data_IF_618143751219
#
_entry.id   IF_618143751219
#
_cell.length_a   1.000
_cell.length_b   1.000
_cell.length_c   1.000
_cell.angle_alpha   90.00
_cell.angle_beta   90.00
_cell.angle_gamma   90.00
#
_symmetry.space_group_name_H-M   'P 1'
#
loop_
_entity.id
_entity.type
_entity.pdbx_description
1 polymer ?
#
# COMPACT_ATOMS: atom_id res chain seq x y z
N UNK A 1 -34.47 19.06 -4.95
CA UNK A 1 -33.53 18.70 -3.74
C UNK A 1 -31.70 19.30 -4.22
N UNK A 2 -31.23 18.47 -5.28
CA UNK A 2 -30.28 18.57 -5.80
C UNK A 2 -29.90 20.41 -5.72
N UNK A 3 -30.59 20.99 -6.22
CA UNK A 3 -30.14 22.90 -6.45
C UNK A 3 -30.10 23.32 -5.66
N UNK A 4 -30.40 22.83 -4.49
CA UNK A 4 -30.57 23.66 -2.78
C UNK A 4 -29.90 23.22 -2.05
N UNK A 5 -28.86 21.88 -1.91
CA UNK A 5 -27.97 21.52 -1.71
C UNK A 5 -26.53 22.58 -1.82
N UNK A 6 -26.02 22.82 -0.80
CA UNK A 6 -24.73 23.74 -0.82
C UNK A 6 -23.94 22.10 -1.52
N UNK A 7 -23.16 23.35 -2.73
CA UNK A 7 -22.07 22.16 -3.35
C UNK A 7 -21.00 22.17 -1.98
N UNK A 8 -21.23 20.94 -1.69
CA UNK A 8 -20.35 20.10 -0.79
C UNK A 8 -18.81 19.62 -1.82
N UNK A 9 -18.07 20.65 -1.52
CA UNK A 9 -16.51 20.35 -2.65
C UNK A 9 -16.23 18.73 -1.99
N UNK A 10 -16.33 17.90 -2.02
CA UNK A 10 -16.03 16.46 -1.49
C UNK A 10 -14.15 16.65 -1.67
N UNK A 11 -13.24 17.42 -1.35
CA UNK A 11 -12.24 17.26 -1.57
C UNK A 11 -11.25 16.20 -0.38
N UNK A 12 -11.95 15.58 0.01
CA UNK A 12 -11.53 13.98 0.47
C UNK A 12 -11.64 13.25 -0.55
N UNK A 13 -12.49 13.18 -1.88
CA UNK A 13 -12.93 11.88 -2.38
C UNK A 13 -11.39 11.75 -3.82
N UNK A 14 -10.26 12.20 -3.31
CA UNK A 14 -9.46 12.18 -4.24
C UNK A 14 -8.61 11.11 -4.03
N UNK A 15 -8.55 10.24 -4.55
CA UNK A 15 -8.46 8.35 -4.60
C UNK A 15 -6.75 8.57 -5.01
N UNK A 16 -5.94 8.60 -4.31
CA UNK A 16 -4.49 8.66 -4.44
C UNK A 16 -4.49 7.48 -5.30
N UNK A 17 -3.63 7.79 -6.12
CA UNK A 17 -3.59 6.48 -7.48
C UNK A 17 -2.44 5.29 -6.68
N UNK A 18 -3.15 4.18 -7.21
CA UNK A 18 -2.47 3.21 -6.86
C UNK A 18 -2.43 2.00 -8.17
N UNK A 19 -1.49 1.60 -8.15
CA UNK A 19 -1.11 0.28 -9.40
C UNK A 19 -2.29 -0.44 -8.70
N UNK A 20 -2.48 -1.45 -9.46
CA UNK A 20 -3.34 -2.86 -9.43
C UNK A 20 -1.89 -3.70 -10.33
N UNK A 21 -1.05 -3.48 -10.68
CA UNK A 21 0.24 -4.41 -10.72
C UNK A 21 0.55 -5.37 -9.47
N UNK A 22 0.27 -6.09 -9.40
CA UNK A 22 1.37 -6.96 -8.83
C UNK A 22 2.23 -8.55 -9.53
N UNK A 23 2.84 -9.07 -8.80
CA UNK A 23 3.27 -10.04 -8.75
C UNK A 23 3.68 -11.10 -8.04
N UNK A 24 3.25 -12.29 -7.96
CA UNK A 24 3.05 -13.37 -6.84
C UNK A 24 4.87 -13.67 -6.46
N UNK A 25 4.99 -13.56 -5.47
CA UNK A 25 6.17 -14.22 -5.37
C UNK A 25 6.21 -15.51 -5.01
N UNK A 26 7.46 -16.52 -5.08
CA UNK A 26 7.66 -18.03 -4.58
C UNK A 26 7.32 -17.61 -3.30
N UNK A 27 6.57 -18.56 -3.06
CA UNK A 27 6.41 -18.70 -1.15
C UNK A 27 4.99 -18.10 -1.33
N UNK A 28 4.07 -17.09 -2.23
CA UNK A 28 3.63 -16.11 -1.56
C UNK A 28 1.70 -17.12 -2.55
N UNK A 29 0.95 -17.10 -2.00
CA UNK A 29 -0.11 -17.29 -2.76
C UNK A 29 -1.78 -16.22 -2.79
N UNK A 30 -2.54 -15.74 -3.63
CA UNK A 30 -3.49 -15.03 -2.91
C UNK A 30 -4.67 -15.76 -3.70
N UNK A 31 -5.49 -15.48 -2.83
CA UNK A 31 -7.13 -16.41 -2.64
C UNK A 31 -8.12 -15.06 -2.39
N UNK A 32 -9.24 -14.97 -4.08
CA UNK A 32 -9.63 -13.91 -3.69
C UNK A 32 -11.78 -14.82 -3.61
N UNK A 33 -11.96 -13.53 -2.87
CA UNK A 33 -13.85 -14.07 -2.44
C UNK A 33 -14.66 -12.97 -3.04
N UNK A 34 -15.69 -13.46 -3.95
CA UNK A 34 -16.60 -12.58 -4.13
C UNK A 34 -17.45 -11.92 -3.06
N UNK A 35 -17.67 -12.91 -2.41
CA UNK A 35 -18.17 -12.73 -1.09
C UNK A 35 -17.30 -12.00 0.18
N UNK A 36 -18.08 -11.20 1.27
CA UNK A 36 -17.09 -10.86 1.97
C UNK A 36 -16.72 -12.11 3.61
N UNK A 37 -16.08 -12.13 3.62
CA UNK A 37 -15.46 -13.30 4.85
C UNK A 37 -14.88 -12.97 6.03
N UNK A 38 -16.11 -13.25 7.08
CA UNK A 38 -15.64 -13.67 8.17
C UNK A 38 -15.83 -11.55 9.25
N UNK A 39 -16.75 -10.98 8.29
CA UNK A 39 -17.07 -9.21 8.80
C UNK A 39 -15.31 -8.53 8.87
N UNK A 40 -14.84 -9.01 7.56
CA UNK A 40 -13.58 -8.32 7.28
C UNK A 40 -13.72 -7.28 6.31
N UNK A 41 -13.39 -5.59 6.43
CA UNK A 41 -13.71 -4.58 5.92
C UNK A 41 -13.50 -3.30 6.26
N UNK A 42 -12.79 -2.44 5.58
CA UNK A 42 -12.59 -0.73 6.11
C UNK A 42 -13.56 -0.16 6.22
N UNK A 43 -13.25 0.14 7.74
CA UNK A 43 -14.19 1.06 8.11
C UNK A 43 -13.53 2.26 8.67
N UNK A 44 -14.25 3.41 8.55
CA UNK A 44 -13.58 4.32 8.82
C UNK A 44 -14.39 5.46 9.82
N UNK A 45 -13.96 6.12 10.76
CA UNK A 45 -14.18 6.98 12.27
C UNK A 45 -15.71 7.57 12.11
N UNK A 46 -15.77 8.18 10.85
CA UNK A 46 -16.99 8.93 9.88
C UNK A 46 -18.12 8.13 9.80
N UNK A 47 -18.11 6.49 9.76
CA UNK A 47 -18.94 5.65 9.58
C UNK A 47 -19.64 5.22 10.95
N UNK A 48 -19.16 5.48 12.39
CA UNK A 48 -20.01 5.33 13.30
C UNK A 48 -20.54 6.52 14.17
N UNK A 49 -20.42 7.92 13.40
CA UNK A 49 -20.67 9.13 14.03
C UNK A 49 -22.17 9.20 13.89
N UNK A 50 -23.07 8.39 12.89
CA UNK A 50 -24.30 8.05 12.49
C UNK A 50 -25.21 7.18 12.81
N UNK A 51 -26.36 6.70 13.98
CA UNK A 51 -26.85 5.75 14.16
C UNK A 51 -27.25 4.41 12.92
N UNK A 52 -28.25 5.80 12.02
CA UNK A 52 -29.05 5.04 10.85
C UNK A 52 -27.67 3.88 10.16
N UNK A 53 -26.33 4.77 9.86
CA UNK A 53 -25.07 3.99 9.56
C UNK A 53 -24.56 2.57 10.05
N UNK A 54 -24.60 3.19 11.23
CA UNK A 54 -24.07 1.97 12.05
C UNK A 54 -25.30 0.90 12.03
N UNK A 55 -26.23 1.08 12.04
CA UNK A 55 -27.58 0.02 11.71
C UNK A 55 -27.45 -0.34 10.60
N UNK A 56 -27.51 0.30 9.68
CA UNK A 56 -27.20 0.02 7.97
C UNK A 56 -25.77 -0.66 8.05
N UNK A 57 -24.36 -0.24 8.04
CA UNK A 57 -23.57 -1.14 8.78
C UNK A 57 -23.70 -3.08 9.12
N UNK A 58 -24.34 -2.59 10.12
CA UNK A 58 -24.78 -4.13 10.48
C UNK A 58 -25.31 -4.92 10.05
N UNK A 59 -26.02 -5.06 9.01
CA UNK A 59 -26.84 -5.88 8.63
C UNK A 59 -25.79 -6.47 7.92
N UNK A 60 -26.72 -8.05 7.64
CA UNK A 60 -25.60 -8.78 6.54
C UNK A 60 -25.94 -8.44 4.90
N UNK A 61 -25.15 -9.02 4.55
CA UNK A 61 -23.21 -9.29 5.05
C UNK A 61 -22.85 -8.42 5.71
N UNK A 62 -22.07 -8.65 7.19
CA UNK A 62 -21.32 -7.27 7.72
C UNK A 62 -20.83 -6.20 6.86
N UNK A 63 -20.81 -5.02 6.75
CA UNK A 63 -19.33 -4.08 6.26
C UNK A 63 -20.56 -3.32 4.89
N UNK A 64 -19.93 -2.76 3.72
CA UNK A 64 -20.03 -1.31 3.21
C UNK A 64 -21.38 -1.84 2.16
N UNK A 65 -22.25 -0.98 2.17
CA UNK A 65 -23.34 -1.31 0.99
C UNK A 65 -23.67 -0.69 -0.20
N UNK A 66 -23.98 -1.66 -0.88
CA UNK A 66 -23.65 -0.87 -2.58
C UNK A 66 -25.15 -0.22 -2.42
N UNK A 67 -25.02 1.05 -3.27
CA UNK A 67 -26.19 2.19 -4.07
C UNK A 67 -27.22 1.23 -4.90
N UNK A 68 -26.28 -0.02 -5.39
CA UNK A 68 -27.54 -0.54 -6.56
C UNK A 68 -27.75 -1.96 -5.91
N UNK A 69 -28.52 -2.30 -4.60
CA UNK A 69 -28.33 -3.39 -4.39
C UNK A 69 -29.32 -4.76 -5.22
N UNK A 70 -30.09 -4.32 -6.41
CA UNK A 70 -30.63 -5.28 -7.25
C UNK A 70 -29.54 -5.74 -8.30
N UNK A 71 -28.11 -4.90 -8.54
CA UNK A 71 -27.16 -5.42 -9.21
C UNK A 71 -26.65 -6.27 -8.31
N UNK A 72 -25.93 -5.64 -7.21
CA UNK A 72 -25.22 -7.05 -6.58
C UNK A 72 -25.92 -6.52 -4.79
N UNK A 73 -26.07 -7.70 -4.02
CA UNK A 73 -26.25 -7.50 -2.11
C UNK A 73 -24.86 -7.12 -1.81
N UNK A 74 -23.44 -7.53 -2.39
CA UNK A 74 -22.14 -7.23 -1.89
C UNK A 74 -21.60 -6.06 -2.72
N UNK A 75 -21.10 -4.89 -2.25
CA UNK A 75 -20.51 -3.85 -2.01
C UNK A 75 -18.71 -4.04 -2.21
N UNK A 76 -18.09 -5.21 -1.89
CA UNK A 76 -16.91 -6.04 -1.40
C UNK A 76 -16.88 -7.17 -1.12
N UNK A 77 -15.95 -7.58 -1.79
CA UNK A 77 -15.58 -8.84 -1.43
C UNK A 77 -14.43 -8.83 -0.59
N UNK A 78 -13.67 -10.03 -0.44
CA UNK A 78 -12.09 -9.98 0.19
C UNK A 78 -11.09 -10.77 -0.32
N UNK A 79 -9.84 -10.37 -0.22
CA UNK A 79 -8.70 -11.48 -0.48
C UNK A 79 -7.77 -11.87 0.33
N UNK A 80 -7.31 -12.62 0.27
CA UNK A 80 -6.14 -13.18 1.39
C UNK A 80 -4.66 -13.14 0.90
N UNK A 81 -3.50 -12.66 1.09
CA UNK A 81 -2.39 -13.24 0.76
C UNK A 81 -1.80 -13.77 1.87
N UNK A 82 -1.58 -14.71 1.53
CA UNK A 82 -0.23 -16.02 2.17
C UNK A 82 1.34 -15.97 1.62
N UNK A 83 2.01 -15.17 2.31
CA UNK A 83 3.61 -15.61 2.03
C UNK A 83 4.47 -16.19 3.14
N UNK A 84 5.05 -17.49 2.53
CA UNK A 84 5.55 -18.61 3.67
C UNK A 84 6.86 -18.99 2.59
N UNK A 85 7.73 -18.11 2.68
CA UNK A 85 9.32 -18.43 1.96
C UNK A 85 9.84 -19.52 2.21
N UNK A 86 10.75 -20.45 1.11
CA UNK A 86 11.19 -21.43 1.78
C UNK A 86 12.92 -20.67 2.37
N UNK A 87 13.45 -20.09 3.27
CA UNK A 87 14.73 -19.98 3.70
C UNK A 87 15.62 -21.01 3.78
N UNK A 88 15.56 -21.48 3.15
CA UNK A 88 16.41 -22.88 3.33
C UNK A 88 17.46 -22.41 1.87
N UNK A 89 18.98 -22.93 1.74
CA UNK A 89 19.94 -22.49 1.01
C UNK A 89 19.73 -23.73 0.17
N UNK A 90 18.34 -24.80 -0.08
CA UNK A 90 17.69 -25.35 -0.96
C UNK A 90 16.85 -24.40 -2.55
N UNK A 91 16.11 -23.27 -1.54
CA UNK A 91 15.28 -22.49 -2.61
C UNK A 91 15.81 -20.92 -2.89
N UNK A 92 15.23 -20.71 -3.78
CA UNK A 92 15.39 -19.28 -4.49
C UNK A 92 14.55 -18.14 -3.63
N UNK A 93 13.42 -18.74 -3.00
CA UNK A 93 12.35 -17.96 -2.24
C UNK A 93 12.93 -17.02 -1.66
N UNK A 94 14.34 -16.98 -1.20
CA UNK A 94 14.52 -15.79 0.20
C UNK A 94 15.08 -14.97 -0.94
N UNK A 95 15.74 -15.27 -2.33
CA UNK A 95 16.39 -13.94 -3.13
C UNK A 95 15.45 -13.18 -4.22
N UNK A 96 14.03 -14.33 -4.28
CA UNK A 96 13.00 -13.48 -5.00
C UNK A 96 12.13 -12.69 -3.94
N UNK A 97 12.12 -13.05 -2.92
CA UNK A 97 11.30 -12.50 -1.78
C UNK A 97 11.54 -11.08 -1.37
N UNK A 98 13.27 -11.29 -0.80
CA UNK A 98 14.25 -10.16 -0.16
C UNK A 98 13.71 -9.04 -1.05
N UNK A 99 13.48 -7.80 -0.73
CA UNK A 99 13.87 -6.37 -0.56
C UNK A 99 14.74 -6.26 -0.50
N UNK A 100 15.52 -6.18 0.80
CA UNK A 100 17.18 -5.60 0.95
C UNK A 100 17.53 -6.78 2.35
N UNK A 101 18.97 -6.87 2.64
CA UNK A 101 19.08 -7.37 3.29
C UNK A 101 20.71 -7.03 3.73
N UNK A 102 21.32 -7.60 4.67
CA UNK A 102 22.79 -7.32 4.82
C UNK A 102 23.09 -8.56 6.12
N UNK A 103 24.43 -8.88 5.74
CA UNK A 103 25.38 -9.69 6.39
C UNK A 103 24.46 -10.69 7.19
N UNK A 104 23.49 -11.58 6.10
CA UNK A 104 22.64 -12.68 6.06
C UNK A 104 22.76 -13.46 4.83
N UNK A 105 22.40 -14.67 5.16
CA UNK A 105 22.42 -16.00 4.06
C UNK A 105 21.37 -16.79 4.35
N UNK A 106 21.02 -17.56 3.24
CA UNK A 106 20.09 -19.17 3.36
C UNK A 106 21.13 -19.78 3.95
N UNK A 107 21.14 -21.26 5.01
CA UNK A 107 21.66 -21.90 5.58
C UNK A 107 20.59 -23.43 5.26
N UNK A 108 20.75 -24.34 5.52
CA UNK A 108 20.30 -25.60 5.87
C UNK A 108 18.86 -25.32 6.44
N UNK A 109 19.12 -25.28 7.41
CA UNK A 109 18.36 -24.76 8.60
C UNK A 109 17.30 -23.80 8.71
N UNK A 110 17.97 -22.62 7.81
CA UNK A 110 16.63 -21.04 7.11
C UNK A 110 17.52 -20.27 6.99
N UNK A 111 17.22 -18.80 7.17
CA UNK A 111 18.01 -18.05 7.11
C UNK A 111 19.08 -17.19 8.40
N UNK A 112 20.36 -17.34 8.35
CA UNK A 112 21.36 -17.14 9.47
C UNK A 112 22.14 -15.44 8.95
N UNK A 113 23.45 -15.33 10.04
CA UNK A 113 23.63 -14.64 10.18
C UNK A 113 25.22 -15.00 9.12
N UNK A 114 25.80 -14.21 8.18
CA UNK A 114 26.61 -14.36 6.95
C UNK A 114 28.26 -14.34 8.17
N UNK A 115 28.50 -13.63 8.54
CA UNK A 115 29.58 -13.17 9.90
C UNK A 115 29.02 -12.84 11.01
N UNK A 116 29.60 -13.00 12.02
CA UNK A 116 29.57 -12.35 13.17
C UNK A 116 29.17 -11.27 13.50
N UNK A 117 28.17 -10.63 14.00
CA UNK A 117 27.78 -9.48 14.35
C UNK A 117 25.94 -9.63 14.64
N UNK A 118 25.91 -8.34 13.32
CA UNK A 118 24.16 -8.24 12.83
C UNK A 118 23.87 -8.23 11.80
N UNK A 119 22.94 -8.79 11.04
CA UNK A 119 22.36 -8.56 10.20
C UNK A 119 20.61 -8.31 10.05
N UNK A 120 20.65 -8.24 8.72
CA UNK A 120 18.70 -7.82 8.33
C UNK A 120 18.27 -8.67 7.21
N UNK A 121 16.91 -8.58 6.92
CA UNK A 121 16.74 -9.44 5.77
C UNK A 121 15.23 -8.03 6.24
N UNK A 122 14.85 -7.45 4.84
CA UNK A 122 13.74 -6.68 4.65
C UNK A 122 12.96 -7.31 3.70
N UNK A 123 11.54 -7.92 3.83
CA UNK A 123 10.29 -8.36 3.02
C UNK A 123 9.35 -6.95 2.95
N UNK A 124 9.01 -6.81 1.55
CA UNK A 124 8.03 -6.12 1.18
C UNK A 124 6.60 -6.61 2.01
N UNK A 125 5.72 -6.13 1.96
CA UNK A 125 4.15 -6.96 2.16
C UNK A 125 3.48 -6.03 1.28
N UNK A 126 2.97 -6.58 0.10
CA UNK A 126 2.62 -5.64 -0.74
C UNK A 126 1.04 -6.10 -1.13
N UNK A 127 -0.20 -4.91 -0.76
CA UNK A 127 -1.12 -5.28 -1.91
C UNK A 127 -1.82 -4.51 -3.00
N UNK A 128 -2.55 -4.17 -3.91
CA UNK A 128 -2.88 -3.83 -5.27
C UNK A 128 -4.53 -3.60 -3.92
N UNK A 129 -4.97 -4.01 -3.33
CA UNK A 129 -5.99 -3.81 -2.43
C UNK A 129 -5.45 -3.29 -0.92
N UNK A 130 -6.52 -2.62 -0.71
CA UNK A 130 -6.39 -2.10 1.05
C UNK A 130 -6.58 -2.90 1.89
N UNK A 131 -5.83 -3.11 3.00
CA UNK A 131 -5.41 -4.39 3.85
C UNK A 131 -6.64 -3.88 4.77
N UNK A 132 -7.67 -5.20 5.30
CA UNK A 132 -8.46 -4.55 6.41
C UNK A 132 -8.92 -5.44 7.42
N UNK A 133 -9.11 -5.50 8.80
CA UNK A 133 -8.78 -5.93 9.77
C UNK A 133 -10.14 -7.08 9.56
N UNK A 134 -10.68 -7.64 10.34
CA UNK A 134 -11.97 -8.22 11.55
C UNK A 134 -12.30 -7.62 12.16
N UNK A 135 -13.61 -6.82 11.97
CA UNK A 135 -14.10 -5.70 12.44
C UNK A 135 -15.01 -6.17 13.57
N UNK A 136 -14.49 -5.82 14.77
CA UNK A 136 -15.49 -6.41 16.22
C UNK A 136 -16.38 -5.46 16.66
N UNK A 137 -15.89 -4.11 16.64
CA UNK A 137 -16.95 -3.09 16.96
C UNK A 137 -16.70 -1.97 16.38
N UNK A 138 -17.58 -1.14 15.43
CA UNK A 138 -17.91 -0.83 14.69
C UNK A 138 -17.20 0.91 15.51
N UNK A 139 -17.21 1.00 16.73
CA UNK A 139 -17.30 2.71 17.85
C UNK A 139 -15.88 1.95 18.38
N UNK A 140 -14.92 1.54 17.99
CA UNK A 140 -13.59 0.57 18.65
C UNK A 140 -12.49 0.36 17.29
N UNK A 141 -11.91 1.14 17.19
CA UNK A 141 -10.92 0.43 16.67
C UNK A 141 -9.57 -0.41 16.57
N UNK A 142 -9.45 -0.30 18.14
CA UNK A 142 -8.43 -1.09 18.85
C UNK A 142 -9.14 -2.47 19.07
N UNK A 143 -10.16 -2.88 18.70
CA UNK A 143 -9.95 -4.29 18.81
C UNK A 143 -10.52 -5.14 17.31
N UNK A 144 -9.88 -4.01 16.59
CA UNK A 144 -9.73 -4.83 14.90
C UNK A 144 -8.47 -5.55 15.26
N UNK A 145 -8.44 -6.95 14.48
CA UNK A 145 -7.46 -7.39 14.72
C UNK A 145 -7.58 -8.78 13.10
N UNK A 146 -6.56 -9.39 13.01
CA UNK A 146 -6.25 -10.14 11.83
C UNK A 146 -6.25 -9.43 10.74
N UNK A 147 -5.54 -8.29 10.33
CA UNK A 147 -5.21 -7.46 9.44
C UNK A 147 -4.41 -7.98 8.53
N UNK A 148 -2.83 -8.07 9.30
CA UNK A 148 -2.11 -8.88 8.87
C UNK A 148 -1.54 -9.61 9.74
N UNK A 149 -1.40 -10.72 9.97
CA UNK A 149 -0.74 -11.44 10.92
C UNK A 149 0.86 -12.37 10.04
N UNK A 150 1.86 -12.04 11.02
CA UNK A 150 2.82 -12.64 11.04
C UNK A 150 3.23 -13.97 12.16
N UNK A 151 3.49 -14.91 11.26
CA UNK A 151 4.15 -16.04 12.76
C UNK A 151 5.92 -16.31 11.97
N UNK A 152 6.23 -16.48 12.83
CA UNK A 152 7.74 -16.71 12.74
C UNK A 152 8.62 -17.67 13.93
N UNK A 153 9.13 -18.50 13.49
CA UNK A 153 10.08 -19.16 14.58
C UNK A 153 11.79 -18.75 14.37
N UNK A 154 12.49 -18.14 15.29
CA UNK A 154 13.88 -17.58 15.17
C UNK A 154 14.14 -17.45 16.72
N UNK A 155 16.11 -17.84 16.41
CA UNK A 155 16.00 -17.88 17.42
C UNK A 155 17.53 -16.04 17.32
N UNK A 156 17.55 -15.30 18.56
CA UNK A 156 18.18 -14.07 18.51
C UNK A 156 17.57 -13.44 17.43
N UNK A 157 16.22 -13.46 17.23
CA UNK A 157 15.22 -12.38 16.28
C UNK A 157 14.71 -11.39 16.23
N UNK A 158 14.52 -10.28 15.75
CA UNK A 158 13.47 -9.35 16.42
C UNK A 158 12.93 -9.05 15.12
N UNK A 159 11.62 -8.86 15.41
CA UNK A 159 10.62 -8.61 14.48
C UNK A 159 10.28 -6.61 14.50
N UNK A 160 10.89 -6.04 13.34
CA UNK A 160 10.46 -4.64 12.98
C UNK A 160 9.54 -4.12 10.96
N UNK A 161 8.65 -2.80 11.90
CA UNK A 161 8.07 -2.99 10.23
C UNK A 161 8.40 -1.01 9.90
N UNK A 162 8.24 -0.90 8.47
CA UNK A 162 8.35 0.40 8.52
C UNK A 162 7.13 0.57 7.47
N UNK A 163 6.66 1.77 7.48
CA UNK A 163 5.27 2.63 6.87
C UNK A 163 5.46 3.37 5.96
N UNK A 164 7.11 4.03 5.59
CA UNK A 164 7.39 4.73 4.97
C UNK A 164 8.45 4.48 3.73
N UNK A 165 8.71 3.06 3.53
CA UNK A 165 9.56 2.79 2.51
C UNK A 165 10.75 2.58 3.29
N UNK A 166 11.30 2.45 4.72
CA UNK A 166 12.23 2.25 4.89
C UNK A 166 12.45 3.21 5.64
N UNK A 167 12.32 4.30 6.16
CA UNK A 167 12.68 5.75 6.12
C UNK A 167 12.88 5.74 8.02
N UNK A 168 11.97 5.24 8.51
CA UNK A 168 11.50 4.80 10.07
C UNK A 168 11.32 3.32 10.00
N UNK A 169 11.85 2.47 11.15
CA UNK A 169 11.41 1.56 11.94
C UNK A 169 10.66 1.23 12.72
N UNK A 170 9.89 1.03 13.09
CA UNK A 170 8.70 0.34 14.52
C UNK A 170 9.42 -1.03 14.69
N UNK A 171 9.91 -0.84 16.01
CA UNK A 171 10.24 -2.62 16.73
C UNK A 171 8.73 -2.80 16.99
N UNK A 172 8.59 -4.46 16.36
CA UNK A 172 7.00 -5.42 17.20
C UNK A 172 6.98 -6.26 17.16
N UNK A 173 7.95 -7.00 17.93
CA UNK A 173 8.46 -7.85 18.43
C UNK A 173 9.50 -7.62 19.88
N UNK A 174 9.73 -8.63 20.90
CA UNK A 174 10.46 -9.22 21.13
C UNK A 174 11.79 -9.75 20.66
N UNK A 175 12.94 -10.15 21.07
CA UNK A 175 13.55 -11.15 20.64
C UNK A 175 13.36 -12.43 21.08
N UNK A 176 13.46 -13.65 19.89
CA UNK A 176 13.66 -15.26 20.54
C UNK A 176 12.16 -15.67 20.08
N UNK A 177 12.47 -17.14 19.60
CA UNK A 177 11.07 -18.29 19.83
C UNK A 177 10.29 -18.25 18.68
N UNK A 178 9.07 -19.12 18.94
CA UNK A 178 7.94 -19.12 18.06
C UNK A 178 7.04 -17.73 18.40
N UNK A 179 6.50 -17.03 17.68
CA UNK A 179 6.37 -15.76 17.52
C UNK A 179 4.78 -15.79 16.77
N UNK A 180 4.01 -15.26 17.52
CA UNK A 180 2.72 -15.01 16.54
C UNK A 180 2.31 -13.26 16.62
N UNK A 181 2.22 -12.57 15.72
CA UNK A 181 2.21 -10.80 15.85
C UNK A 181 0.83 -10.37 15.10
N UNK A 182 0.19 -9.90 15.35
CA UNK A 182 -1.07 -9.10 15.10
C UNK A 182 -0.59 -7.43 14.80
N UNK A 183 -0.19 -7.54 13.59
CA UNK A 183 0.17 -6.10 13.08
C UNK A 183 -0.95 -4.78 12.71
N UNK A 184 -2.06 -5.49 13.08
CA UNK A 184 -3.71 -4.89 12.22
C UNK A 184 -3.83 -3.46 12.81
N UNK A 185 -3.29 -3.32 14.12
CA UNK A 185 -3.62 -1.78 14.77
C UNK A 185 -2.05 -1.05 14.15
N UNK A 186 -1.41 -1.23 13.31
CA UNK A 186 -0.24 -0.14 12.52
C UNK A 186 -0.99 -0.33 10.61
N UNK A 187 -1.25 -1.65 10.38
CA UNK A 187 -1.71 -1.62 9.01
C UNK A 187 -2.63 -1.58 8.69
N UNK A 188 -3.82 -1.82 9.10
CA UNK A 188 -4.83 -1.41 9.13
C UNK A 188 -5.45 -0.13 7.75
N UNK A 189 -6.04 -0.48 6.80
CA UNK A 189 -6.21 1.02 6.04
C UNK A 189 -5.48 1.32 5.26
N UNK A 190 -4.24 0.09 5.24
CA UNK A 190 -2.94 0.12 3.97
C UNK A 190 -2.84 -0.71 3.10
N UNK A 191 -1.98 -0.20 1.97
CA UNK A 191 -1.62 -0.92 0.85
C UNK A 191 -0.73 -1.63 0.88
N UNK A 192 0.46 -1.40 1.61
CA UNK A 192 1.33 -2.66 2.19
C UNK A 192 2.14 -1.83 3.15
N UNK A 193 3.27 -2.72 3.17
CA UNK A 193 4.47 -2.27 4.98
C UNK A 193 6.05 -3.18 4.09
N UNK A 194 6.93 -2.92 4.87
CA UNK A 194 8.31 -3.45 4.88
C UNK A 194 8.09 -4.42 6.39
N UNK A 195 8.48 -5.98 6.28
CA UNK A 195 8.62 -6.12 7.45
C UNK A 195 10.46 -6.47 7.56
N UNK A 196 11.09 -6.38 8.63
CA UNK A 196 12.20 -6.50 9.01
C UNK A 196 12.77 -7.34 9.72
N UNK A 197 13.14 -8.51 9.38
CA UNK A 197 14.29 -9.68 11.02
C UNK A 197 15.59 -9.24 10.71
N UNK A 198 16.01 -8.74 11.73
CA UNK A 198 16.75 -8.72 12.57
C UNK A 198 17.47 -9.71 13.40
N UNK A 199 19.07 -9.59 13.28
CA UNK A 199 19.09 -11.40 13.49
C UNK A 199 20.97 -10.11 14.26
N UNK A 200 21.24 -11.16 15.31
CA UNK A 200 22.55 -10.69 16.15
C UNK A 200 23.19 -11.91 16.62
N UNK A 201 24.15 -12.11 16.83
CA UNK A 201 25.18 -12.75 17.15
C UNK A 201 25.95 -13.70 16.55
N UNK A 202 26.04 -14.93 16.31
CA UNK A 202 26.70 -15.66 15.09
C UNK A 202 26.62 -16.17 14.22
N UNK A 203 27.03 -16.69 13.16
CA UNK A 203 26.38 -18.07 12.19
C UNK A 203 26.28 -18.89 12.67
N UNK A 204 24.62 -19.76 12.03
CA UNK A 204 24.10 -20.61 12.77
C UNK A 204 23.15 -20.78 14.33
N UNK A 205 23.70 -19.68 15.29
CA UNK A 205 23.29 -19.54 16.24
C UNK A 205 22.27 -18.49 16.31
N UNK A 206 22.06 -17.50 15.02
CA UNK A 206 21.11 -16.60 15.51
C UNK A 206 20.21 -16.93 14.08
N UNK A 207 19.30 -17.16 14.11
CA UNK A 207 18.45 -18.31 12.57
C UNK A 207 16.84 -17.93 12.77
N UNK A 208 16.54 -17.65 11.80
CA UNK A 208 14.89 -17.15 11.58
C UNK A 208 14.71 -18.78 10.48
N UNK A 209 14.26 -19.45 11.21
CA UNK A 209 13.57 -21.01 10.58
C UNK A 209 12.38 -21.13 9.53
N UNK A 210 11.38 -20.62 9.70
CA UNK A 210 10.35 -20.38 8.81
C UNK A 210 9.65 -18.65 9.28
N UNK A 211 8.95 -17.99 8.77
CA UNK A 211 7.46 -17.12 8.59
C UNK A 211 6.98 -17.43 7.89
N UNK A 212 5.43 -16.78 8.14
CA UNK A 212 4.15 -16.43 7.13
C UNK A 212 3.47 -15.62 7.42
N UNK A 213 3.32 -14.64 6.39
CA UNK A 213 2.70 -13.51 6.72
C UNK A 213 1.41 -13.67 6.16
N UNK A 214 -0.12 -13.39 6.87
CA UNK A 214 -1.24 -13.57 6.13
C UNK A 214 -1.90 -12.05 6.20
N UNK A 215 -2.22 -12.01 5.26
CA UNK A 215 -2.97 -10.39 4.91
C UNK A 215 -4.04 -10.36 4.32
N UNK A 216 -5.28 -9.95 4.75
CA UNK A 216 -6.69 -9.80 4.59
C UNK A 216 -6.64 -8.25 3.79
N UNK A 217 -7.09 -8.52 3.10
CA UNK A 217 -7.48 -7.58 1.91
C UNK A 217 -9.29 -6.91 1.64
N UNK A 218 -9.82 -6.54 0.96
CA UNK A 218 -10.88 -5.93 0.63
C UNK A 218 -10.62 -5.71 -1.56
N UNK A 219 -11.82 -6.23 -1.54
CA UNK A 219 -11.35 -6.17 -3.04
C UNK A 219 -12.80 -5.55 -3.50
N UNK A 220 -13.24 -5.80 -4.76
CA UNK A 220 -14.11 -4.82 -5.15
C UNK A 220 -14.27 -6.13 -6.39
N UNK A 221 -15.75 -6.57 -6.17
CA UNK A 221 -16.30 -7.98 -6.49
C UNK A 221 -16.40 -8.06 -8.23
N UNK A 222 -16.71 -6.55 -8.33
CA UNK A 222 -16.49 -5.92 -9.67
C UNK A 222 -15.31 -6.20 -10.68
N UNK A 223 -14.15 -6.20 -9.98
CA UNK A 223 -12.98 -6.16 -10.67
C UNK A 223 -12.59 -7.30 -10.19
N UNK A 224 -13.30 -8.51 -10.25
CA UNK A 224 -12.63 -10.15 -10.24
C UNK A 224 -13.17 -10.50 -11.94
N UNK A 225 -12.48 -11.84 -12.14
CA UNK A 225 -12.24 -12.33 -13.69
C UNK A 225 -14.04 -12.64 -14.05
N UNK A 226 -15.14 -11.91 -14.85
CA UNK A 226 -16.06 -12.43 -15.20
C UNK A 226 -15.92 -13.56 -15.69
N UNK A 227 -15.69 -14.67 -15.21
CA UNK A 227 -15.71 -15.94 -15.58
C UNK A 227 -16.99 -16.94 -16.25
N UNK A 228 -16.91 -17.05 -17.82
CA UNK A 228 -18.61 -17.42 -18.15
C UNK A 228 -18.65 -19.25 -17.59
N UNK A 229 -19.85 -19.56 -17.63
CA UNK A 229 -20.54 -20.90 -17.68
C UNK A 229 -19.50 -21.78 -18.86
N UNK A 230 -18.97 -22.49 -18.30
CA UNK A 230 -17.91 -23.73 -18.89
C UNK A 230 -16.45 -23.19 -19.06
N UNK A 231 -15.98 -23.56 -20.21
CA UNK A 231 -14.00 -23.19 -20.45
C UNK A 231 -13.81 -22.06 -20.87
N UNK A 232 -13.16 -21.39 -19.14
CA UNK A 232 -12.57 -20.05 -19.23
C UNK A 232 -11.02 -20.34 -19.90
N UNK A 233 -10.06 -19.44 -20.33
CA UNK A 233 -8.96 -20.00 -20.60
C UNK A 233 -8.38 -18.86 -20.18
N UNK A 234 -7.14 -19.22 -19.07
CA UNK A 234 -6.67 -18.26 -18.23
C UNK A 234 -5.16 -18.12 -18.79
N UNK A 235 -4.36 -17.42 -19.12
CA UNK A 235 -2.68 -17.03 -18.76
C UNK A 235 -2.13 -17.15 -17.68
N UNK A 236 -1.26 -17.95 -17.30
CA UNK A 236 -0.04 -17.33 -16.80
C UNK A 236 0.87 -16.22 -17.27
N UNK A 237 0.88 -14.70 -16.30
CA UNK A 237 2.19 -13.68 -17.34
C UNK A 237 2.98 -13.95 -15.88
N UNK A 238 4.21 -13.56 -15.92
CA UNK A 238 5.38 -12.70 -15.50
C UNK A 238 5.63 -11.53 -15.82
N UNK A 239 6.52 -10.98 -14.70
CA UNK A 239 6.49 -9.51 -14.63
C UNK A 239 5.10 -8.36 -13.98
N UNK A 240 5.41 -7.27 -14.82
CA UNK A 240 4.89 -6.50 -14.49
C UNK A 240 3.97 -5.74 -16.06
N UNK A 241 3.19 -4.49 -16.19
CA UNK A 241 2.31 -4.53 -17.43
C UNK A 241 3.03 -4.87 -18.36
N UNK A 242 4.18 -4.55 -18.68
CA UNK A 242 5.58 -4.34 -19.64
C UNK A 242 6.43 -5.54 -20.12
N UNK A 243 5.80 -6.31 -19.09
CA UNK A 243 6.47 -7.74 -18.64
C UNK A 243 8.05 -7.89 -18.29
N UNK A 244 8.19 -6.78 -17.37
CA UNK A 244 9.66 -6.54 -16.50
C UNK A 244 9.81 -6.82 -15.63
N UNK A 245 10.71 -7.28 -15.06
CA UNK A 245 10.48 -8.21 -13.28
C UNK A 245 10.98 -6.86 -12.55
N UNK A 246 9.84 -5.76 -12.37
CA UNK A 246 9.63 -4.67 -11.38
C UNK A 246 9.05 -5.11 -10.19
N UNK A 247 9.09 -4.20 -9.03
CA UNK A 247 8.64 -3.93 -8.01
C UNK A 247 8.22 -2.72 -7.85
N UNK A 248 6.87 -2.04 -7.60
CA UNK A 248 6.71 -0.79 -7.48
C UNK A 248 7.39 -0.09 -6.01
N UNK A 249 7.75 1.14 -6.41
CA UNK A 249 8.04 1.96 -5.19
C UNK A 249 7.40 3.15 -5.23
N UNK A 250 6.23 3.34 -4.19
CA UNK A 250 5.61 4.49 -3.92
C UNK A 250 5.64 5.51 -3.30
N UNK A 251 5.87 6.51 -3.99
CA UNK A 251 5.80 8.05 -3.31
C UNK A 251 4.71 8.64 -3.18
N UNK A 252 4.24 8.51 -1.93
CA UNK A 252 2.36 9.13 -1.46
C UNK A 252 3.15 10.20 -0.39
N UNK A 253 2.38 11.76 -1.17
CA UNK A 253 2.61 12.73 0.26
C UNK A 253 1.01 12.88 0.46
N UNK A 254 0.95 13.53 1.85
CA UNK A 254 -0.24 14.09 1.88
C UNK A 254 0.11 15.36 2.40
N UNK A 255 -0.08 16.37 1.29
CA UNK A 255 -0.81 17.96 1.56
C UNK A 255 -1.19 18.33 2.71
N UNK A 256 -1.97 17.74 3.21
CA UNK A 256 -2.21 18.10 4.86
C UNK A 256 -1.78 17.92 5.79
N UNK A 257 -1.00 16.71 5.59
CA UNK A 257 0.20 16.84 6.84
C UNK A 257 1.86 17.15 6.83
N UNK A 258 2.48 18.39 6.91
CA UNK A 258 3.59 18.67 7.59
C UNK A 258 4.89 17.61 6.75
N UNK A 259 4.83 16.93 7.67
CA UNK A 259 5.90 15.84 7.44
C UNK A 259 5.97 14.64 7.14
N UNK A 260 4.60 14.45 6.41
CA UNK A 260 4.25 13.50 5.44
C UNK A 260 4.62 14.42 3.69
N UNK A 261 4.55 15.39 3.88
CA UNK A 261 5.03 16.16 2.55
C UNK A 261 6.28 16.15 2.63
N UNK A 262 7.13 16.81 3.62
CA UNK A 262 8.51 17.57 3.86
C UNK A 262 9.28 16.57 3.44
N UNK A 263 8.77 15.09 3.82
CA UNK A 263 9.99 14.36 4.38
C UNK A 263 10.36 13.71 2.75
N UNK A 264 9.38 14.20 1.67
CA UNK A 264 9.95 13.22 -0.03
C UNK A 264 9.93 14.48 -0.62
N UNK A 265 10.48 15.91 -0.39
CA UNK A 265 10.78 16.79 -1.17
C UNK A 265 12.33 17.32 -0.84
N UNK A 266 12.92 17.64 -1.54
CA UNK A 266 14.31 18.12 -2.01
C UNK A 266 14.31 18.81 -1.27
N UNK A 267 13.89 20.39 -0.67
CA UNK A 267 13.88 21.49 -0.39
C UNK A 267 11.67 21.26 -0.37
N UNK A 268 11.98 22.57 1.03
CA UNK A 268 10.59 22.86 1.77
C UNK A 268 10.11 23.81 0.51
N UNK A 269 8.72 24.14 -0.01
CA UNK A 269 7.64 25.00 -0.84
C UNK A 269 7.83 25.99 0.08
N UNK A 270 8.36 27.52 -0.92
CA UNK A 270 8.23 28.73 -0.26
C UNK A 270 7.32 29.05 -0.01
N UNK A 271 5.62 28.61 -0.50
CA UNK A 271 4.25 28.81 -0.21
C UNK A 271 3.60 27.69 -0.02
N UNK A 272 3.58 27.08 1.49
CA UNK A 272 3.36 26.15 1.84
C UNK A 272 2.43 25.93 3.33
N UNK A 273 0.72 25.94 3.45
CA UNK A 273 0.33 25.84 4.13
C UNK A 273 -0.95 24.56 4.26
N UNK A 274 -0.40 23.87 5.18
CA UNK A 274 -1.43 22.81 5.52
C UNK A 274 -2.76 22.87 5.42
N UNK A 275 -3.35 23.72 5.91
CA UNK A 275 -4.60 24.59 6.25
C UNK A 275 -5.46 24.85 5.37
N UNK A 276 -4.44 25.04 3.98
CA UNK A 276 -5.31 26.18 3.21
C UNK A 276 -5.81 24.84 2.22
N UNK A 277 -7.48 25.12 1.99
CA UNK A 277 -7.96 24.02 1.93
C UNK A 277 -7.47 24.03 0.20
N UNK A 278 -7.64 25.31 -0.64
CA UNK A 278 -7.65 25.12 -2.05
C UNK A 278 -6.63 24.72 -2.56
N UNK A 279 -5.32 25.24 -2.02
CA UNK A 279 -4.11 25.45 -2.72
C UNK A 279 -2.66 25.07 -1.49
N UNK A 280 -2.86 24.15 -1.03
CA UNK A 280 -1.85 23.55 -0.03
C UNK A 280 -0.65 24.16 -0.31
N UNK A 281 -0.02 23.89 -1.24
CA UNK A 281 1.33 24.46 -2.13
C UNK A 281 0.77 25.29 -2.96
N UNK A 282 1.59 26.38 -2.78
CA UNK A 282 1.52 27.17 -4.87
C UNK A 282 2.98 26.97 -4.50
N UNK A 283 3.61 27.12 -5.92
CA UNK A 283 4.74 26.90 -6.71
C UNK A 283 5.49 25.86 -6.87
N UNK A 284 6.57 25.50 -7.14
CA UNK A 284 7.06 24.39 -7.57
C UNK A 284 7.67 23.53 -6.20
N UNK A 285 7.36 21.95 -6.61
CA UNK A 285 7.77 21.17 -5.65
C UNK A 285 8.63 19.91 -6.27
N UNK A 286 9.52 19.63 -5.50
CA UNK A 286 10.44 18.87 -6.05
C UNK A 286 10.65 17.13 -5.02
N UNK A 287 10.65 16.19 -5.73
CA UNK A 287 10.26 15.35 -4.98
C UNK A 287 11.31 14.27 -5.23
N UNK A 288 11.97 13.51 -4.43
CA UNK A 288 13.13 12.66 -4.75
C UNK A 288 12.67 11.43 -4.99
N UNK A 289 12.94 10.48 -6.49
CA UNK A 289 12.49 8.91 -6.20
C UNK A 289 13.90 8.14 -6.58
N UNK A 290 14.11 7.54 -5.37
CA UNK A 290 14.98 6.73 -5.77
C UNK A 290 14.78 5.20 -5.69
N UNK A 291 15.61 4.54 -7.02
CA UNK A 291 15.81 2.70 -6.45
C UNK A 291 16.09 2.55 -5.67
N UNK A 292 15.67 0.80 -5.19
CA UNK A 292 16.10 0.30 -3.96
C UNK A 292 17.65 -0.10 -4.05
N UNK A 293 18.93 -0.61 -3.47
CA UNK A 293 20.26 -0.65 -3.79
C UNK A 293 20.21 -2.55 -4.50
N UNK A 294 21.01 -1.92 -5.26
CA UNK A 294 21.18 -2.30 -6.66
C UNK A 294 20.45 -3.04 -7.59
N UNK A 295 19.31 -1.83 -8.07
CA UNK A 295 17.81 -1.58 -8.80
C UNK A 295 18.20 -0.35 -9.60
N UNK A 296 17.38 -0.22 -10.35
CA UNK A 296 17.07 1.00 -11.46
C UNK A 296 15.77 1.30 -11.67
N UNK A 297 15.03 2.59 -12.00
CA UNK A 297 13.98 2.69 -12.08
C UNK A 297 13.85 2.39 -13.73
N UNK A 298 12.88 1.11 -13.88
CA UNK A 298 12.57 1.52 -15.32
C UNK A 298 11.67 1.32 -15.88
N UNK A 299 10.39 2.45 -15.06
CA UNK A 299 10.00 3.28 -15.45
C UNK A 299 8.98 3.92 -14.32
N UNK A 300 7.94 5.01 -14.60
CA UNK A 300 7.51 5.67 -13.33
C UNK A 300 6.23 5.97 -13.74
N UNK A 301 4.70 6.90 -13.25
CA UNK A 301 3.86 6.96 -13.37
C UNK A 301 3.86 8.08 -12.49
N UNK A 302 3.18 9.12 -12.77
CA UNK A 302 3.65 10.47 -12.09
C UNK A 302 1.95 11.02 -12.06
N UNK A 303 1.26 11.71 -10.94
CA UNK A 303 -0.02 11.40 -11.15
C UNK A 303 -0.24 13.06 -9.67
N UNK A 304 -1.37 14.13 -9.86
CA UNK A 304 -1.18 15.16 -8.48
C UNK A 304 -2.31 16.15 -8.79
N UNK A 305 -3.24 16.53 -7.86
CA UNK A 305 -4.49 16.93 -7.48
C UNK A 305 -3.76 18.63 -7.35
N UNK A 306 -3.83 19.35 -8.56
CA UNK A 306 -4.02 20.04 -9.08
C UNK A 306 -4.74 21.37 -9.08
N UNK A 307 -4.95 22.56 -8.69
CA UNK A 307 -5.99 23.70 -8.83
C UNK A 307 -5.95 24.16 -10.19
N UNK A 308 -7.19 24.04 -10.67
CA UNK A 308 -7.13 24.35 -12.05
C UNK A 308 -7.76 26.20 -12.26
N UNK A 309 -7.90 26.89 -12.89
CA UNK A 309 -8.43 27.88 -13.33
C UNK A 309 -9.77 27.10 -14.27
N UNK A 310 -11.17 27.47 -14.26
CA UNK A 310 -12.26 27.41 -15.31
C UNK A 310 -13.05 28.01 -15.82
N UNK A 311 -13.55 28.17 -16.42
CA UNK A 311 -14.16 28.85 -17.30
C UNK A 311 -13.41 29.33 -18.39
N UNK A 312 -13.56 30.07 -18.87
CA UNK A 312 -12.99 31.27 -20.02
C UNK A 312 -11.56 31.58 -19.43
N UNK A 313 -11.51 31.15 -17.90
CA UNK A 313 -10.03 31.25 -17.24
C UNK A 313 -9.24 29.82 -17.33
N UNK A 314 -9.93 28.93 -17.58
CA UNK A 314 -9.19 27.70 -17.97
C UNK A 314 -8.11 27.56 -18.06
N UNK A 315 -7.66 28.14 -19.86
CA UNK A 315 -6.51 28.59 -20.68
C UNK A 315 -5.32 29.39 -19.80
N UNK A 316 -5.81 29.84 -18.61
CA UNK A 316 -4.29 30.47 -17.76
C UNK A 316 -4.22 29.29 -16.79
N UNK A 317 -4.38 28.10 -16.82
CA UNK A 317 -3.64 26.91 -16.19
C UNK A 317 -2.52 26.26 -16.84
N UNK A 318 -1.35 26.40 -16.12
CA UNK A 318 -0.06 25.82 -16.25
C UNK A 318 0.39 24.69 -15.53
N UNK A 319 -0.11 23.81 -14.82
CA UNK A 319 0.29 22.61 -14.05
C UNK A 319 1.38 21.97 -14.93
N UNK A 320 2.29 21.60 -14.46
CA UNK A 320 3.11 20.61 -15.59
C UNK A 320 3.49 19.82 -14.72
N UNK A 321 4.07 18.34 -14.77
CA UNK A 321 4.96 17.18 -14.63
C UNK A 321 6.12 16.99 -15.42
N UNK A 322 7.03 17.03 -14.73
CA UNK A 322 8.51 16.86 -14.95
C UNK A 322 8.70 15.93 -14.30
N UNK A 323 10.13 15.06 -14.85
CA UNK A 323 11.46 14.69 -14.14
C UNK A 323 12.57 14.41 -14.92
N UNK A 324 13.46 14.30 -13.88
CA UNK A 324 14.90 14.60 -14.25
C UNK A 324 15.83 13.20 -13.89
N UNK A 325 16.88 13.16 -14.11
CA UNK A 325 17.73 12.22 -13.28
C UNK A 325 19.07 12.68 -12.79
N UNK A 326 19.51 11.71 -11.95
CA UNK A 326 21.28 12.02 -11.17
C UNK A 326 20.58 13.46 -10.45
N UNK A 327 19.84 14.49 -11.02
CA UNK A 327 19.87 16.36 -10.20
C UNK A 327 18.87 16.56 -10.77
N UNK A 328 18.23 17.64 -9.41
CA UNK A 328 17.21 18.45 -10.10
C UNK A 328 17.39 19.62 -10.66
N UNK A 329 17.84 19.15 -11.78
CA UNK A 329 18.57 19.96 -12.99
C UNK A 329 17.66 19.24 -14.64
N UNK A 330 17.65 20.39 -15.36
CA UNK A 330 17.10 19.93 -16.95
C UNK A 330 15.87 18.96 -16.71
N UNK A 331 14.78 19.46 -16.36
CA UNK A 331 13.66 18.84 -15.91
C UNK A 331 13.11 18.63 -17.53
N UNK A 332 12.33 17.48 -17.63
CA UNK A 332 11.79 16.67 -18.83
C UNK A 332 10.60 16.33 -18.46
N UNK A 333 9.54 17.78 -19.65
CA UNK A 333 8.25 17.37 -19.38
C UNK A 333 7.63 16.37 -19.35
N UNK A 334 6.80 15.99 -18.59
CA UNK A 334 6.22 14.47 -19.06
C UNK A 334 4.81 14.85 -19.52
N UNK A 335 4.11 16.04 -18.54
CA UNK A 335 2.72 16.17 -18.58
C UNK A 335 2.65 18.04 -18.68
N UNK A 336 1.83 18.94 -19.42
CA UNK A 336 0.98 19.79 -19.26
C UNK A 336 -0.54 20.00 -19.68
N UNK A 337 -1.01 20.60 -18.73
CA UNK A 337 -2.33 20.97 -18.26
C UNK A 337 -3.13 21.17 -19.47
N UNK A 338 -4.10 21.52 -20.25
CA UNK A 338 -4.43 21.87 -21.32
C UNK A 338 -6.09 21.53 -21.06
N UNK A 339 -6.75 22.26 -19.95
CA UNK A 339 -8.11 22.36 -19.23
C UNK A 339 -8.67 23.01 -20.29
N UNK A 340 -10.47 22.66 -20.88
CA UNK A 340 -11.03 23.10 -21.51
C UNK A 340 -11.88 24.26 -20.62
N UNK A 341 -12.28 24.98 -21.36
CA UNK A 341 -13.11 26.41 -20.63
C UNK A 341 -14.44 25.94 -19.89
N UNK A 342 -14.84 24.62 -20.62
CA UNK A 342 -16.25 24.10 -20.23
C UNK A 342 -16.24 22.88 -19.10
N UNK A 343 -14.80 22.77 -18.45
CA UNK A 343 -14.86 21.82 -17.38
C UNK A 343 -14.98 22.64 -15.96
N UNK A 344 -15.45 21.86 -15.47
CA UNK A 344 -15.85 22.59 -13.95
C UNK A 344 -15.21 21.68 -13.19
N UNK A 345 -14.37 20.73 -12.94
CA UNK A 345 -13.45 19.74 -13.11
C UNK A 345 -12.87 19.26 -13.50
N UNK A 346 -10.83 18.79 -12.92
CA UNK A 346 -9.90 18.76 -13.89
C UNK A 346 -9.05 17.70 -12.56
N UNK A 347 -8.62 16.29 -13.06
CA UNK A 347 -7.67 15.91 -12.49
C UNK A 347 -6.83 14.86 -13.29
N UNK A 348 -5.72 14.75 -12.35
CA UNK A 348 -3.91 14.26 -13.49
C UNK A 348 -3.70 12.86 -12.86
#
# INVERSE_FOLDING_TARGET
>A
MYQKSPIYYYYNFHQFGHTMDYVLRQGESFTRWWEPRGGRWRHLPEYNKAEWLVRLLARPPRGPKPNHRHFSVHNHGNGLFVYEPDLSERSDDFFDGVAWYENVRPSAAGLTLANEGSGFAVFEIRSPYIIVPLVKKLHDFSDDREASVVTFDGERVRLAISLDNGQSWQPVSHEGGRSVIDLSKWVSGRYGYLLRFELSGRPDESLLRHFTVRTWVQVAPASLPALRKGRNEMQLVAGDHYGLPTRVVELRSEAGRRESLLKLLVEPPEDYDPARHTARVRGEIIARAEAPPGATIAWFSAGASFRTYQGERAKRTKNTIAYAVDRPEHFVEIYRANVPAYCNHWHY
#
